data_IF_927812512842
#
_entry.id   IF_927812512842
#
_cell.length_a   1.000
_cell.length_b   1.000
_cell.length_c   1.000
_cell.angle_alpha   90.00
_cell.angle_beta   90.00
_cell.angle_gamma   90.00
#
_symmetry.space_group_name_H-M   'P 1'
#
loop_
_entity.id
_entity.type
_entity.pdbx_description
1 polymer ?
#
# COMPACT_ATOMS: atom_id res chain seq x y z
N UNK A 1 -19.20 3.49 7.13
CA UNK A 1 -18.08 4.52 7.31
C UNK A 1 -16.80 3.86 8.14
N UNK A 2 -15.79 4.14 7.15
CA UNK A 2 -14.49 3.95 7.78
C UNK A 2 -13.74 4.91 8.78
N UNK A 3 -13.48 4.39 10.08
CA UNK A 3 -13.18 4.80 11.25
C UNK A 3 -11.42 5.49 11.23
N UNK A 4 -10.92 6.97 11.54
CA UNK A 4 -9.59 7.19 11.31
C UNK A 4 -8.45 6.21 11.64
N UNK A 5 -8.51 5.93 12.88
CA UNK A 5 -7.55 4.14 13.08
C UNK A 5 -7.71 3.17 11.63
N UNK A 6 -9.42 2.28 11.27
CA UNK A 6 -8.78 2.12 9.95
C UNK A 6 -8.61 2.17 9.14
N UNK A 7 -8.88 3.39 8.79
CA UNK A 7 -7.52 4.12 7.37
C UNK A 7 -5.80 4.08 7.61
N UNK A 8 -5.37 4.56 8.83
CA UNK A 8 -4.19 4.00 8.98
C UNK A 8 -3.76 2.68 8.68
N UNK A 9 -4.50 1.60 9.89
CA UNK A 9 -4.09 0.35 9.40
C UNK A 9 -4.19 -0.17 8.08
N UNK A 10 -5.51 0.49 7.04
CA UNK A 10 -5.40 -0.06 6.12
C UNK A 10 -4.15 0.20 4.87
N UNK A 11 -3.68 1.45 5.44
CA UNK A 11 -2.38 1.76 4.59
C UNK A 11 -1.32 1.25 5.04
N UNK A 12 -1.00 0.61 6.42
CA UNK A 12 0.11 0.52 6.74
C UNK A 12 0.30 -0.74 6.23
N UNK A 13 -0.94 -1.74 6.71
CA UNK A 13 -1.12 -3.20 5.59
C UNK A 13 -0.71 -3.10 4.69
N UNK A 14 -1.08 -2.32 3.54
CA UNK A 14 -1.01 -2.25 2.27
C UNK A 14 0.80 -2.06 1.82
N UNK A 15 1.50 -0.81 2.94
CA UNK A 15 3.09 -0.87 2.88
C UNK A 15 3.81 -2.21 2.88
N UNK A 16 3.04 -2.83 3.60
CA UNK A 16 4.12 -3.78 4.41
C UNK A 16 3.31 -5.46 3.38
N UNK A 17 2.93 -5.74 2.71
CA UNK A 17 2.18 -6.30 1.51
C UNK A 17 3.19 -5.70 0.33
N UNK A 18 3.30 -4.72 -0.02
CA UNK A 18 4.26 -4.50 -1.27
C UNK A 18 5.68 -4.56 -0.93
N UNK A 19 5.94 -3.90 0.10
CA UNK A 19 7.75 -4.41 0.71
C UNK A 19 7.87 -5.68 1.03
N UNK A 20 7.08 -6.64 1.48
CA UNK A 20 7.79 -8.08 1.75
C UNK A 20 7.32 -8.79 0.72
N UNK A 21 6.14 -8.39 -0.16
CA UNK A 21 5.51 -9.45 -1.25
C UNK A 21 6.80 -10.29 -1.68
N UNK A 22 7.54 -10.88 -1.52
CA UNK A 22 8.78 -11.50 -2.41
C UNK A 22 8.96 -10.90 -3.37
N UNK A 23 8.65 -9.37 -3.88
CA UNK A 23 8.76 -8.98 -5.20
C UNK A 23 7.46 -8.81 -6.14
N UNK A 24 6.13 -8.96 -5.80
CA UNK A 24 4.97 -9.33 -6.66
C UNK A 24 4.21 -8.25 -5.73
N UNK A 25 3.51 -7.35 -6.63
CA UNK A 25 2.86 -6.48 -6.27
C UNK A 25 1.70 -6.62 -5.46
N UNK A 26 1.67 -5.89 -3.99
CA UNK A 26 0.11 -6.47 -3.41
C UNK A 26 -1.26 -6.11 -4.59
N UNK A 27 -1.61 -7.41 -4.67
CA UNK A 27 -3.37 -7.40 -4.47
C UNK A 27 -3.90 -6.52 -3.86
N UNK A 28 -4.50 -6.06 -4.15
CA UNK A 28 -5.62 -4.90 -3.31
C UNK A 28 -6.92 -5.68 -3.02
N UNK A 29 -7.13 -6.29 -1.42
CA UNK A 29 -8.40 -7.18 -1.38
C UNK A 29 -9.55 -6.73 -1.70
N UNK A 30 -9.80 -5.28 -1.38
CA UNK A 30 -11.02 -4.75 -1.24
C UNK A 30 -11.93 -4.58 -3.26
N UNK A 31 -13.09 -4.85 -2.67
CA UNK A 31 -13.98 -3.83 -4.14
C UNK A 31 -13.70 -2.42 -4.43
N UNK A 32 -13.40 -2.29 -5.73
CA UNK A 32 -13.13 -0.89 -5.98
C UNK A 32 -13.70 0.06 -5.65
N UNK A 33 -15.41 -0.29 -5.11
CA UNK A 33 -15.97 1.23 -4.68
C UNK A 33 -16.20 1.81 -2.92
N UNK A 34 -14.93 0.33 -2.24
CA UNK A 34 -15.28 0.54 -1.08
C UNK A 34 -13.96 2.15 -0.39
N UNK A 35 -13.88 2.58 0.42
CA UNK A 35 -13.21 3.58 1.04
C UNK A 35 -11.74 2.73 1.28
N UNK A 36 -11.83 1.57 2.14
CA UNK A 36 -10.74 0.71 2.16
C UNK A 36 -9.83 0.86 0.96
N UNK A 37 -10.69 0.00 -0.47
CA UNK A 37 -9.62 -0.08 -1.95
C UNK A 37 -8.97 1.36 -1.89
N UNK A 38 -9.52 2.48 -1.68
CA UNK A 38 -8.29 4.01 -1.52
C UNK A 38 -7.34 3.80 -0.73
N UNK A 39 -8.09 3.70 0.50
CA UNK A 39 -6.45 3.73 1.50
C UNK A 39 -5.78 2.39 1.56
N UNK A 40 -6.25 1.54 1.00
CA UNK A 40 -5.11 0.62 0.70
C UNK A 40 -4.28 0.70 -0.56
N UNK A 41 -5.13 1.22 -1.33
CA UNK A 41 -4.32 1.18 -3.09
C UNK A 41 -2.83 2.50 -2.45
N UNK A 42 -3.38 3.63 -1.91
CA UNK A 42 -2.35 5.00 -1.29
C UNK A 42 -1.36 4.32 -0.51
N UNK A 43 -1.45 3.23 0.35
CA UNK A 43 0.03 2.69 1.03
C UNK A 43 0.65 2.04 0.04
N UNK A 44 -0.26 1.49 -0.60
CA UNK A 44 0.64 0.66 -1.87
C UNK A 44 1.36 1.77 -3.06
N UNK A 45 0.97 2.30 -3.25
CA UNK A 45 1.52 3.54 -4.07
C UNK A 45 2.56 4.30 -3.34
N UNK A 46 2.36 4.05 -1.98
CA UNK A 46 3.68 5.25 -1.33
C UNK A 46 4.81 3.85 -0.91
N UNK A 47 4.98 2.83 -0.67
CA UNK A 47 5.54 1.73 -1.02
C UNK A 47 6.15 1.52 -2.16
N UNK A 48 5.67 1.60 -3.04
CA UNK A 48 6.34 1.59 -4.44
C UNK A 48 7.25 2.86 -4.65
N UNK A 49 6.24 3.62 -4.42
CA UNK A 49 7.25 5.27 -4.72
C UNK A 49 8.48 4.90 -3.64
N UNK A 50 8.07 4.61 -2.58
CA UNK A 50 9.79 5.01 -1.96
C UNK A 50 10.82 3.57 -2.15
N UNK A 51 10.25 2.38 -2.74
CA UNK A 51 11.14 1.53 -3.06
C UNK A 51 11.71 1.87 -4.74
N UNK A 52 11.14 2.67 -5.20
CA UNK A 52 11.84 3.18 -6.62
C UNK A 52 12.90 4.45 -6.02
N UNK A 53 12.25 5.16 -5.81
CA UNK A 53 13.37 6.06 -4.78
C UNK A 53 14.54 5.63 -3.91
N UNK A 54 14.53 4.74 -3.76
CA UNK A 54 15.96 3.79 -3.06
C UNK A 54 16.45 3.13 -3.95
N UNK A 55 16.13 2.59 -5.09
CA UNK A 55 16.91 1.71 -6.22
C UNK A 55 17.34 3.15 -7.19
N UNK A 56 16.89 4.13 -6.86
CA UNK A 56 17.53 5.15 -7.46
C UNK A 56 18.95 5.43 -7.24
N UNK A 57 18.70 5.28 -5.94
CA UNK A 57 20.30 5.93 -5.35
C UNK A 57 21.34 5.05 -4.90
N UNK A 58 20.58 3.80 -5.36
CA UNK A 58 22.15 2.34 -5.51
C UNK A 58 22.32 2.08 -6.65
N UNK A 59 21.83 2.91 -7.96
CA UNK A 59 22.55 3.16 -9.09
C UNK A 59 23.77 4.00 -9.45
#
# INVERSE_FOLDING_TARGET
>A
MIRSREIVRESRDAVIAETFGAGRAAANPYGPTSKRHIFWQHGADQARAAATRLLQIGA
#
